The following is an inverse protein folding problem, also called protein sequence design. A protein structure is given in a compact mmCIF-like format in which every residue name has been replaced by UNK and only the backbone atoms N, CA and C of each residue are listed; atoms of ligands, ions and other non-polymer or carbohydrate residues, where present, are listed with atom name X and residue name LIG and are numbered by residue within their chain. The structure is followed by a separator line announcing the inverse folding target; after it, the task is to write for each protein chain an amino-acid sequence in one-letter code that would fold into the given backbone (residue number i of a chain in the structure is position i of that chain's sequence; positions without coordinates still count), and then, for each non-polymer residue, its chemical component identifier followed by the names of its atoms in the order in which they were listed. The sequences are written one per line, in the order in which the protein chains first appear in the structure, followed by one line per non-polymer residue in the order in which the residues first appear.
data_IF_117070845003
#
_entry.id   IF_117070845003
#
_cell.length_a   1.000
_cell.length_b   1.000
_cell.length_c   1.000
_cell.angle_alpha   90.00
_cell.angle_beta   90.00
_cell.angle_gamma   90.00
#
_symmetry.space_group_name_H-M   'P 1'
#
loop_
_entity.id
_entity.type
_entity.pdbx_description
1 polymer ?
#
# COMPACT_ATOMS: atom_id res chain seq x y z
N UNK A 1 2.94 -5.87 16.61
CA UNK A 1 3.21 -6.33 15.55
C UNK A 1 2.25 -5.91 14.32
N UNK A 2 3.30 -5.39 13.39
CA UNK A 2 2.99 -4.23 12.65
C UNK A 2 2.64 -5.33 11.22
N UNK A 3 1.77 -4.31 9.97
CA UNK A 3 1.25 -5.19 8.87
C UNK A 3 2.24 -5.34 7.70
N UNK A 4 2.78 -6.08 6.81
CA UNK A 4 3.44 -6.16 6.00
C UNK A 4 3.03 -6.92 4.89
N UNK A 5 3.10 -6.12 3.52
CA UNK A 5 2.63 -6.99 2.09
C UNK A 5 3.98 -6.51 0.99
N UNK A 6 4.13 -7.32 0.22
CA UNK A 6 5.26 -6.88 -0.64
C UNK A 6 4.53 -7.65 -1.65
N UNK A 7 4.67 -6.35 -3.02
CA UNK A 7 3.96 -7.15 -4.29
C UNK A 7 5.04 -6.53 -5.21
N UNK A 8 5.14 -7.87 -6.30
CA UNK A 8 6.26 -7.81 -7.49
C UNK A 8 5.54 -7.46 -8.66
N UNK A 9 6.05 -6.21 -8.63
CA UNK A 9 5.21 -5.39 -10.12
C UNK A 9 5.95 -5.29 -11.35
N UNK A 10 5.14 -5.60 -12.82
CA UNK A 10 5.80 -5.51 -14.11
C UNK A 10 6.47 -5.09 -13.88
N UNK A 11 7.46 -4.84 -15.14
CA UNK A 11 8.38 -3.92 -15.85
C UNK A 11 8.07 -3.21 -16.32
N UNK A 12 8.62 -2.17 -16.26
CA UNK A 12 7.57 -1.12 -16.83
C UNK A 12 9.03 0.19 -17.28
N UNK A 13 8.56 0.91 -18.49
CA UNK A 13 9.91 1.89 -18.77
C UNK A 13 9.11 3.13 -18.66
N UNK A 14 10.49 4.40 -17.89
CA UNK A 14 9.87 5.88 -18.31
C UNK A 14 8.78 6.13 -17.36
N UNK A 15 7.95 7.17 -16.81
CA UNK A 15 7.26 7.51 -16.16
C UNK A 15 5.93 6.08 -16.05
N UNK A 16 5.72 6.00 -14.86
CA UNK A 16 4.56 5.12 -14.69
C UNK A 16 3.51 5.66 -13.37
N UNK A 17 2.49 5.58 -13.75
CA UNK A 17 1.61 5.63 -12.71
C UNK A 17 1.50 4.37 -11.80
N UNK A 18 1.50 4.37 -10.33
CA UNK A 18 0.75 3.50 -9.66
C UNK A 18 -0.06 4.03 -8.73
N UNK A 19 -1.12 2.91 -9.11
CA UNK A 19 -2.51 3.70 -8.58
C UNK A 19 -3.21 2.21 -7.41
N UNK A 20 -3.15 3.00 -6.05
CA UNK A 20 -3.98 1.79 -4.97
C UNK A 20 -5.19 2.28 -4.93
N UNK A 21 -6.08 1.22 -4.33
CA UNK A 21 -7.64 1.69 -3.71
C UNK A 21 -7.35 0.49 -2.43
N UNK A 22 -7.59 1.12 -1.09
CA UNK A 22 -7.70 0.03 -0.37
C UNK A 22 -8.81 0.89 0.90
N UNK A 23 -9.21 -0.19 1.89
CA UNK A 23 -10.21 -0.09 2.80
C UNK A 23 -8.97 -0.07 4.17
N UNK A 24 -9.33 0.71 4.60
CA UNK A 24 -8.74 0.67 6.23
C UNK A 24 -10.01 0.38 7.26
N UNK A 25 -9.72 -0.62 8.12
CA UNK A 25 -10.91 -0.67 9.32
C UNK A 25 -11.48 0.29 9.88
N UNK A 26 -12.62 0.56 9.65
CA UNK A 26 -13.55 1.43 10.38
C UNK A 26 -12.86 1.85 12.02
N UNK A 27 -12.96 0.80 12.77
CA UNK A 27 -12.16 0.96 13.82
C UNK A 27 -11.13 1.63 14.04
N UNK A 28 -10.05 1.49 13.15
CA UNK A 28 -8.52 2.22 13.05
C UNK A 28 -9.11 3.53 12.93
N UNK A 29 -9.92 4.27 12.31
CA UNK A 29 -10.10 5.40 12.17
C UNK A 29 -10.21 6.40 12.66
N UNK A 30 -10.60 5.95 13.98
CA UNK A 30 -10.68 6.43 15.58
C UNK A 30 -9.30 7.19 15.99
N UNK A 31 -8.42 5.95 15.65
CA UNK A 31 -6.96 6.14 15.94
C UNK A 31 -5.89 5.64 15.14
N UNK A 32 -5.79 6.39 13.95
CA UNK A 32 -5.49 5.89 12.09
C UNK A 32 -3.86 5.51 12.59
N UNK A 33 -3.72 4.04 11.71
CA UNK A 33 -2.26 3.89 11.57
C UNK A 33 -1.64 4.39 10.55
N UNK A 34 -0.35 4.54 11.10
CA UNK A 34 0.67 4.88 9.84
C UNK A 34 0.52 4.33 8.52
N UNK A 35 0.53 4.29 7.70
CA UNK A 35 0.80 3.59 6.32
C UNK A 35 1.63 3.82 5.56
N UNK A 36 2.95 2.82 5.24
CA UNK A 36 4.04 3.39 4.23
C UNK A 36 3.80 2.38 3.33
N UNK A 37 4.15 3.11 1.98
CA UNK A 37 4.20 2.93 0.60
C UNK A 37 5.73 2.94 0.57
N UNK A 38 6.10 1.99 -0.05
CA UNK A 38 7.66 1.92 -0.98
C UNK A 38 7.84 1.29 -1.56
N UNK A 39 8.64 1.83 -2.76
CA UNK A 39 9.08 1.68 -4.24
C UNK A 39 10.23 1.47 -4.33
N UNK A 40 10.66 -0.29 -4.23
CA UNK A 40 12.61 -0.85 -4.49
C UNK A 40 13.15 0.07 -3.34
N UNK A 41 12.14 -0.13 -2.08
CA UNK A 41 13.08 0.38 -0.66
C UNK A 41 12.60 2.10 -1.00
N UNK A 42 12.57 2.65 -1.42
CA UNK A 42 12.26 4.18 -1.50
C UNK A 42 10.93 4.45 -0.94
N UNK A 43 10.53 5.32 0.49
CA UNK A 43 9.14 5.80 0.70
C UNK A 43 8.86 6.62 -0.46
N UNK A 44 8.01 6.50 -0.99
CA UNK A 44 6.70 6.92 -1.87
C UNK A 44 5.61 7.76 -1.25
N UNK A 45 5.24 7.37 -0.07
CA UNK A 45 4.58 7.90 0.85
C UNK A 45 4.23 7.53 1.90
N UNK A 46 4.25 8.05 3.16
CA UNK A 46 3.91 7.85 4.40
C UNK A 46 2.69 8.82 5.25
N UNK A 47 1.78 8.03 5.33
CA UNK A 47 0.56 9.06 5.67
C UNK A 47 -0.37 8.31 6.74
N UNK A 48 -1.21 8.87 7.61
CA UNK A 48 -2.91 8.11 8.39
C UNK A 48 -4.00 8.63 7.83
N UNK A 49 -4.23 7.85 7.62
CA UNK A 49 -5.99 7.97 6.86
C UNK A 49 -6.86 8.29 7.09
N UNK A 50 -7.28 9.28 7.15
CA UNK A 50 -8.37 10.28 7.35
C UNK A 50 -9.79 9.63 7.12
N UNK A 51 -10.10 8.53 6.14
CA UNK A 51 -11.34 7.69 6.12
C UNK A 51 -10.82 6.63 5.61
N UNK A 52 -12.03 6.06 5.57
CA UNK A 52 -12.00 3.83 5.44
C UNK A 52 -11.76 4.02 4.12
N UNK A 53 -12.22 4.72 3.07
CA UNK A 53 -12.54 4.24 1.51
C UNK A 53 -11.03 5.31 0.84
N UNK A 54 -10.00 4.63 0.73
CA UNK A 54 -8.94 5.63 -0.20
C UNK A 54 -8.62 5.03 -1.42
N UNK A 55 -8.15 6.25 -2.42
CA UNK A 55 -7.73 5.83 -3.54
C UNK A 55 -6.32 7.07 -3.47
N UNK A 56 -4.94 6.23 -3.91
CA UNK A 56 -3.40 6.74 -4.00
C UNK A 56 -3.20 6.77 -4.94
N UNK A 57 -2.63 7.82 -5.99
CA UNK A 57 -2.05 7.67 -7.04
C UNK A 57 -0.68 8.53 -6.77
N UNK A 58 0.26 7.94 -7.81
CA UNK A 58 1.65 8.54 -7.81
C UNK A 58 2.26 8.20 -9.15
N UNK A 59 2.82 9.37 -9.82
CA UNK A 59 3.88 9.13 -11.07
C UNK A 59 5.26 9.35 -10.22
N UNK A 60 5.21 7.67 -11.12
CA UNK A 60 7.01 6.97 -10.23
C UNK A 60 8.31 7.20 -11.24
N UNK A 61 9.35 6.94 -11.25
CA UNK A 61 10.40 6.02 -12.12
C UNK A 61 10.34 4.50 -11.45
N UNK A 62 9.93 3.81 -12.67
CA UNK A 62 10.30 2.41 -12.02
C UNK A 62 12.00 2.11 -12.35
N UNK A 63 12.52 1.29 -11.45
CA UNK A 63 13.85 0.45 -11.64
C UNK A 63 14.18 -0.07 -12.78
N UNK A 64 15.47 -0.02 -13.42
CA UNK A 64 15.70 -0.88 -14.20
C UNK A 64 15.84 -2.11 -14.19
N UNK A 65 15.73 -2.78 -13.10
CA UNK A 65 15.41 -4.32 -12.45
C UNK A 65 13.66 -4.79 -12.48
N UNK A 66 13.57 -5.48 -11.48
CA UNK A 66 12.47 -5.74 -11.09
C UNK A 66 11.95 -5.10 -10.11
N UNK A 67 10.60 -4.50 -10.27
CA UNK A 67 10.33 -3.76 -9.39
C UNK A 67 9.72 -4.75 -7.81
N UNK A 68 9.45 -3.93 -6.53
CA UNK A 68 8.88 -3.87 -5.75
C UNK A 68 7.84 -2.61 -5.14
N UNK A 69 6.60 -3.32 -4.89
CA UNK A 69 5.92 -2.43 -3.86
C UNK A 69 5.58 -3.35 -2.65
N UNK A 70 6.24 -2.50 -1.17
CA UNK A 70 6.27 -2.51 -0.21
C UNK A 70 5.03 -1.68 0.71
N UNK A 71 4.09 -2.58 0.96
CA UNK A 71 3.29 -1.60 2.07
C UNK A 71 3.13 -2.14 3.39
N UNK A 72 3.23 -0.67 4.20
CA UNK A 72 3.29 -1.68 6.12
C UNK A 72 2.43 -0.29 6.43
N UNK A 73 1.91 -1.17 7.18
CA UNK A 73 1.55 -0.42 8.51
C UNK A 73 1.69 -0.47 10.22
N UNK A 74 2.00 0.58 11.25
CA UNK A 74 2.34 0.38 12.66
C UNK A 74 1.32 -0.23 12.96
N UNK A 75 0.29 -0.59 12.95
CA UNK A 75 -0.88 -1.19 13.87
C UNK A 75 -1.89 -1.48 12.53
N UNK A 76 -2.25 -2.70 13.51
CA UNK A 76 -3.61 -3.63 12.93
C UNK A 76 -4.60 -4.03 13.93
N UNK A 77 -5.44 -3.88 13.52
CA UNK A 77 -6.63 -5.04 14.26
C UNK A 77 -6.13 -5.98 14.80
N UNK A 78 -6.16 -6.49 16.23
CA UNK A 78 -5.10 -7.58 16.63
C UNK A 78 -6.79 -8.46 16.84
N UNK A 79 -7.25 -9.59 15.92
CA UNK A 79 -8.31 -10.02 16.30
C UNK A 79 -8.24 -11.47 16.48
N UNK A 80 -8.37 -12.28 17.51
CA UNK A 80 -8.53 -13.56 17.47
C UNK A 80 -8.45 -14.77 16.37
N UNK A 81 -7.59 -15.33 16.64
CA UNK A 81 -7.12 -17.04 15.90
C UNK A 81 -7.63 -17.53 14.67
N UNK A 82 -8.50 -16.54 13.92
CA UNK A 82 -9.35 -17.60 12.66
C UNK A 82 -8.77 -16.73 11.52
N UNK A 83 -8.37 -15.13 11.22
CA UNK A 83 -8.31 -14.86 10.16
C UNK A 83 -6.93 -13.58 10.22
N UNK A 84 -5.65 -14.51 9.86
CA UNK A 84 -4.59 -14.13 9.82
C UNK A 84 -4.63 -12.99 8.45
N UNK A 85 -5.41 -11.67 8.27
CA UNK A 85 -4.89 -10.22 8.11
C UNK A 85 -3.93 -9.60 8.10
N UNK A 86 -2.74 -10.30 7.73
CA UNK A 86 -1.41 -9.74 8.73
C UNK A 86 -1.29 -8.06 8.25
N UNK A 87 -1.66 -7.66 6.77
CA UNK A 87 -1.51 -6.33 6.34
C UNK A 87 -2.66 -5.13 7.27
N UNK A 88 -3.52 -6.09 7.64
CA UNK A 88 -4.69 -4.99 9.02
C UNK A 88 -4.96 -3.94 7.61
N UNK A 89 -5.13 -3.98 6.58
CA UNK A 89 -5.82 -3.00 5.27
C UNK A 89 -6.28 -3.97 3.94
N UNK A 90 -7.20 -3.78 3.51
CA UNK A 90 -7.73 -4.76 2.29
C UNK A 90 -7.28 -3.85 0.91
N UNK A 91 -6.79 -4.24 0.41
CA UNK A 91 -6.28 -3.57 -0.90
C UNK A 91 -7.49 -4.22 -2.01
N UNK A 92 -8.23 -3.40 -2.37
CA UNK A 92 -9.25 -3.34 -3.90
C UNK A 92 -8.58 -3.62 -5.18
N UNK A 93 -7.62 -2.20 -5.32
CA UNK A 93 -7.40 -2.49 -7.02
C UNK A 93 -5.42 -1.65 -6.83
N UNK A 94 -4.84 -2.26 -7.57
CA UNK A 94 -3.77 -2.20 -7.96
C UNK A 94 -3.67 -1.99 -9.66
N UNK A 95 -2.96 -0.71 -9.55
CA UNK A 95 -2.56 -0.67 -11.50
C UNK A 95 -1.38 -0.04 -11.34
N UNK A 96 -0.47 -0.56 -12.55
CA UNK A 96 0.86 -0.17 -12.93
C UNK A 96 0.67 -0.22 -13.99
N UNK A 97 1.36 1.13 -14.49
CA UNK A 97 1.85 1.03 -16.17
C UNK A 97 1.93 2.47 -16.73
N UNK A 98 2.16 2.63 -17.63
CA UNK A 98 2.26 4.20 -18.21
C UNK A 98 0.83 4.95 -18.48
N UNK A 99 0.82 6.02 -18.43
CA UNK A 99 -0.55 7.00 -18.52
C UNK A 99 -1.04 6.95 -19.98
N UNK A 100 -1.87 6.02 -20.70
CA UNK A 100 -1.81 6.17 -21.86
C UNK A 100 -2.42 8.00 -22.30
#
# INVERSE_FOLDING_TARGET
MGGRSVTILPRSSGITKLRIQFDVPDELISSPPVITFQLNGAVIDRFKPVESHLVREYEVMPGAAQNTLEITTDRTLAHSSSERRDLGLLVRFLSWGKED
#
